data_IF_738874031990
#
_entry.id   IF_738874031990
#
_cell.length_a   1.000
_cell.length_b   1.000
_cell.length_c   1.000
_cell.angle_alpha   90.00
_cell.angle_beta   90.00
_cell.angle_gamma   90.00
#
_symmetry.space_group_name_H-M   'P 1'
#
loop_
_entity.id
_entity.type
_entity.pdbx_description
1 polymer ?
#
# COMPACT_ATOMS: atom_id res chain seq x y z
N UNK A 1 13.36 18.77 3.65
CA UNK A 1 12.61 17.91 2.46
C UNK A 1 12.66 16.46 2.79
N UNK A 2 11.37 16.27 3.12
CA UNK A 2 10.71 15.78 3.88
C UNK A 2 9.39 14.87 3.32
N UNK A 3 9.87 14.04 2.15
CA UNK A 3 8.82 13.50 1.18
C UNK A 3 8.81 12.12 1.51
N UNK A 4 7.70 11.92 1.64
CA UNK A 4 7.17 10.59 1.73
C UNK A 4 5.88 10.26 1.14
N UNK A 5 6.34 9.46 0.10
CA UNK A 5 5.00 9.30 -1.04
C UNK A 5 4.41 8.47 -0.76
N UNK A 6 2.76 8.89 -0.55
CA UNK A 6 1.75 8.36 0.08
C UNK A 6 0.73 7.80 -1.19
N UNK A 7 0.80 5.93 -1.10
CA UNK A 7 -0.15 5.96 -2.23
C UNK A 7 -1.53 5.21 -1.73
N UNK A 8 -2.71 6.13 -1.64
CA UNK A 8 -3.20 5.38 -0.93
C UNK A 8 -4.36 4.76 -1.98
N UNK A 9 -4.81 3.59 -1.49
CA UNK A 9 -5.69 2.70 -2.29
C UNK A 9 -6.62 2.21 -1.47
N UNK A 10 -8.19 2.48 -2.35
CA UNK A 10 -9.39 2.08 -1.97
C UNK A 10 -10.21 0.72 -2.35
N UNK A 11 -10.03 0.60 -3.36
CA UNK A 11 -10.78 -0.19 -4.30
C UNK A 11 -9.73 -1.58 -4.40
N UNK A 12 -10.63 -2.43 -5.28
CA UNK A 12 -9.54 -4.05 -5.91
C UNK A 12 -8.61 -3.81 -6.54
N UNK A 13 -8.55 -3.12 -7.41
CA UNK A 13 -7.18 -2.82 -8.44
C UNK A 13 -6.45 -1.20 -8.36
N UNK A 14 -5.18 -0.98 -8.77
CA UNK A 14 -4.47 0.38 -8.42
C UNK A 14 -4.62 0.53 -10.09
N UNK A 15 -5.68 1.93 -9.92
CA UNK A 15 -5.58 2.22 -11.38
C UNK A 15 -4.42 2.60 -12.25
N UNK A 16 -4.10 2.14 -13.18
CA UNK A 16 -3.49 1.94 -14.30
C UNK A 16 -2.38 2.61 -14.57
N UNK A 17 -3.57 4.71 -14.76
CA UNK A 17 -3.21 5.57 -15.04
C UNK A 17 -2.50 6.16 -13.84
N UNK A 18 -3.24 6.35 -12.93
CA UNK A 18 -2.67 7.17 -10.87
C UNK A 18 -1.39 6.12 -10.88
N UNK A 19 -1.32 4.89 -11.20
CA UNK A 19 0.24 4.55 -11.15
C UNK A 19 1.02 4.62 -12.63
N UNK A 20 0.64 5.02 -13.26
CA UNK A 20 1.78 5.68 -14.38
C UNK A 20 2.18 7.00 -14.64
N UNK A 21 1.82 8.09 -13.95
CA UNK A 21 1.64 9.10 -13.12
C UNK A 21 2.74 8.83 -12.45
N UNK A 22 2.17 8.36 -11.12
CA UNK A 22 3.17 8.51 -10.61
C UNK A 22 4.49 7.60 -10.41
N UNK A 23 4.53 6.16 -11.56
CA UNK A 23 6.19 6.58 -11.26
C UNK A 23 6.85 7.08 -12.86
N UNK A 24 6.03 7.84 -13.37
CA UNK A 24 6.93 9.05 -14.22
C UNK A 24 7.54 9.68 -13.74
N UNK A 25 6.28 10.46 -12.39
CA UNK A 25 6.75 11.50 -11.68
C UNK A 25 8.10 10.89 -10.61
N UNK A 26 7.98 9.96 -10.42
CA UNK A 26 9.09 9.29 -9.31
C UNK A 26 10.22 9.25 -9.90
N UNK A 27 10.16 8.44 -11.45
CA UNK A 27 11.44 8.25 -12.40
C UNK A 27 12.44 9.68 -12.53
N UNK A 28 11.25 11.19 -12.66
CA UNK A 28 12.19 12.30 -12.86
C UNK A 28 12.35 12.82 -11.89
N UNK A 29 12.11 12.53 -10.38
CA UNK A 29 12.47 13.10 -9.18
C UNK A 29 13.90 13.31 -8.99
N UNK A 30 14.70 14.06 -8.40
CA UNK A 30 16.03 14.20 -7.89
C UNK A 30 16.10 13.40 -6.82
N UNK A 31 15.01 13.06 -5.76
CA UNK A 31 14.98 12.43 -4.92
C UNK A 31 13.59 11.67 -4.26
N UNK A 32 13.77 10.43 -4.34
CA UNK A 32 12.56 9.49 -3.48
C UNK A 32 12.76 8.71 -2.35
N UNK A 33 13.24 8.88 -1.54
CA UNK A 33 13.72 8.00 -0.61
C UNK A 33 12.47 6.93 -0.24
N UNK A 34 11.46 7.71 0.15
CA UNK A 34 10.31 6.73 0.57
C UNK A 34 9.27 6.56 0.39
N UNK A 35 8.17 5.63 0.61
CA UNK A 35 7.21 5.70 0.13
C UNK A 35 6.51 4.56 1.11
N UNK A 36 4.90 4.73 1.23
CA UNK A 36 3.87 4.76 2.40
C UNK A 36 2.63 4.04 1.70
N UNK A 37 2.92 2.81 1.05
CA UNK A 37 1.31 1.83 0.87
C UNK A 37 0.82 1.52 1.93
N UNK A 38 -0.85 1.78 1.42
CA UNK A 38 -1.97 1.66 2.22
C UNK A 38 -2.95 1.36 0.95
N UNK A 39 -2.29 -0.25 0.60
CA UNK A 39 -3.42 -0.95 0.11
C UNK A 39 -4.46 -1.56 0.46
N UNK A 40 -6.02 -1.02 -0.01
CA UNK A 40 -6.97 -1.91 0.04
C UNK A 40 -7.38 -3.33 -0.05
N UNK A 41 -8.19 -3.25 -0.71
CA UNK A 41 -7.91 -5.14 -1.15
C UNK A 41 -6.98 -5.07 -2.48
N UNK A 42 -6.88 -4.30 -3.21
CA UNK A 42 -5.89 -4.18 -4.48
C UNK A 42 -4.32 -4.19 -4.21
N UNK A 43 -3.58 -5.04 -4.88
CA UNK A 43 -2.32 -5.17 -4.00
C UNK A 43 -1.54 -4.55 -5.70
N UNK A 44 -0.25 -4.47 -5.46
CA UNK A 44 1.09 -4.16 -6.62
C UNK A 44 0.95 -5.60 -7.38
N UNK A 45 0.50 -5.41 -8.82
CA UNK A 45 0.43 -6.42 -9.87
C UNK A 45 2.24 -7.11 -10.20
N UNK A 46 1.91 -7.75 -11.22
CA UNK A 46 3.63 -8.30 -11.62
C UNK A 46 4.32 -6.97 -12.29
N UNK A 47 3.14 -6.18 -13.26
CA UNK A 47 4.22 -4.64 -13.66
C UNK A 47 4.35 -4.00 -12.69
N UNK A 48 3.41 -3.14 -11.86
CA UNK A 48 3.69 -2.21 -10.70
C UNK A 48 4.96 -2.68 -9.66
N UNK A 49 5.18 -4.01 -9.36
CA UNK A 49 6.63 -4.27 -8.68
C UNK A 49 7.37 -4.68 -9.28
N UNK A 50 7.69 -4.47 -10.79
CA UNK A 50 8.65 -4.12 -11.41
C UNK A 50 8.99 -2.63 -11.71
N UNK A 51 7.97 -1.71 -11.35
CA UNK A 51 8.65 -0.20 -11.78
C UNK A 51 8.57 -0.20 -9.89
N UNK A 52 8.16 -0.54 -9.15
CA UNK A 52 8.86 -0.26 -7.62
C UNK A 52 10.65 -0.56 -7.58
N UNK A 53 10.46 -2.49 -7.96
CA UNK A 53 11.85 -2.50 -7.79
C UNK A 53 13.10 -1.57 -8.96
N UNK A 54 12.86 -0.97 -9.55
CA UNK A 54 13.48 0.13 -10.73
C UNK A 54 13.67 1.12 -9.92
N UNK A 55 12.59 1.91 -9.52
CA UNK A 55 12.27 3.01 -8.60
C UNK A 55 13.46 2.67 -7.58
N UNK A 56 14.08 1.98 -7.04
CA UNK A 56 14.63 0.98 -6.02
C UNK A 56 16.06 1.23 -6.26
N UNK A 57 16.46 0.83 -7.27
CA UNK A 57 17.76 0.49 -7.94
C UNK A 57 18.31 2.28 -8.14
N UNK A 58 17.32 3.07 -8.57
CA UNK A 58 17.38 4.34 -8.69
C UNK A 58 17.72 5.01 -7.53
N UNK A 59 16.86 4.97 -6.59
CA UNK A 59 16.80 5.99 -5.61
C UNK A 59 17.23 5.50 -4.23
N UNK A 60 17.16 4.22 -4.16
CA UNK A 60 17.51 3.42 -2.91
C UNK A 60 16.47 3.54 -1.60
N UNK A 61 15.36 3.51 -2.41
CA UNK A 61 13.88 4.27 -1.68
C UNK A 61 13.24 2.60 -0.86
N UNK A 62 12.93 3.10 0.56
CA UNK A 62 12.62 2.53 1.52
C UNK A 62 10.74 2.65 1.04
N UNK A 63 10.02 1.02 1.37
CA UNK A 63 8.99 0.76 0.94
C UNK A 63 8.16 0.05 2.80
N UNK A 64 7.36 1.19 3.19
CA UNK A 64 6.38 0.50 4.05
C UNK A 64 5.37 0.31 3.21
N UNK A 65 4.65 -1.19 4.04
CA UNK A 65 2.70 -1.40 3.67
C UNK A 65 2.34 -1.44 4.92
N UNK A 66 1.30 -0.25 4.95
CA UNK A 66 -0.36 -0.57 6.04
C UNK A 66 -1.12 -1.55 5.76
N UNK A 67 -1.42 -3.09 5.95
CA UNK A 67 -2.19 -3.74 6.02
C UNK A 67 -2.20 -4.96 7.04
N UNK A 68 -3.64 -4.86 7.63
CA UNK A 68 -3.80 -6.31 8.24
C UNK A 68 -3.84 -7.59 7.59
N UNK A 69 -3.65 -7.64 5.86
CA UNK A 69 -3.96 -8.36 5.10
C UNK A 69 -2.75 -9.26 4.93
N UNK A 70 -2.99 -10.72 5.70
CA UNK A 70 -1.75 -11.92 5.07
C UNK A 70 -1.28 -11.87 3.72
N UNK A 71 -2.27 -11.61 2.60
CA UNK A 71 -1.97 -11.93 1.36
C UNK A 71 -0.97 -10.54 0.85
N UNK A 72 -1.49 -9.06 1.59
CA UNK A 72 -0.68 -8.07 1.36
C UNK A 72 0.71 -8.18 1.70
N UNK A 73 1.07 -8.95 2.79
CA UNK A 73 2.42 -8.74 3.37
C UNK A 73 3.67 -10.20 2.57
N UNK A 74 2.83 -11.09 1.74
CA UNK A 74 3.28 -11.66 0.86
C UNK A 74 4.30 -11.04 -0.24
N UNK A 75 3.48 -9.65 -0.99
CA UNK A 75 3.74 -9.03 -2.00
C UNK A 75 5.38 -8.01 -1.34
N UNK A 76 5.20 -7.86 -0.23
CA UNK A 76 6.30 -7.47 1.47
C UNK A 76 7.54 -8.49 0.49
N UNK A 77 7.07 -9.58 1.10
CA UNK A 77 8.12 -10.35 0.80
C UNK A 77 8.84 -10.82 -0.34
N UNK A 78 7.77 -10.56 -1.49
CA UNK A 78 8.38 -10.50 -2.92
C UNK A 78 9.49 -8.89 -3.34
N UNK A 79 9.00 -7.84 -3.13
CA UNK A 79 9.96 -7.11 -2.70
C UNK A 79 11.41 -6.74 -2.19
N UNK A 80 10.91 -8.08 -1.16
CA UNK A 80 12.02 -7.77 -0.18
C UNK A 80 13.25 -8.87 -0.99
N UNK A 81 12.76 -10.01 -1.74
CA UNK A 81 13.47 -10.66 -2.37
C UNK A 81 14.05 -10.46 -3.71
N UNK A 82 13.76 -9.31 -4.40
CA UNK A 82 13.87 -8.67 -5.08
C UNK A 82 15.22 -7.18 -4.95
N UNK A 83 15.79 -7.50 -3.60
CA UNK A 83 16.48 -6.59 -3.17
C UNK A 83 15.84 -5.29 -1.83
N UNK A 84 14.36 -5.07 -2.56
CA UNK A 84 13.85 -3.49 -2.17
C UNK A 84 13.93 -3.56 -0.28
N UNK A 85 14.11 -2.84 0.42
CA UNK A 85 13.65 -2.28 1.61
C UNK A 85 12.70 -2.50 2.31
N UNK A 86 11.69 -3.11 2.10
CA UNK A 86 10.45 -3.14 2.50
C UNK A 86 10.03 -3.86 3.81
N UNK A 87 8.87 -3.66 4.50
CA UNK A 87 8.49 -4.05 5.44
C UNK A 87 6.87 -3.50 5.45
N UNK A 88 6.42 -4.46 6.28
CA UNK A 88 4.61 -4.85 6.68
C UNK A 88 4.44 -3.84 8.10
N UNK A 89 3.61 -3.47 7.99
CA UNK A 89 3.56 -3.21 9.41
C UNK A 89 1.30 -3.39 9.37
N UNK A 90 1.23 -3.43 10.63
CA UNK A 90 -0.42 -3.65 11.20
C UNK A 90 -1.46 -1.96 10.61
N UNK A 91 -2.25 -2.34 10.15
CA UNK A 91 -2.91 -0.80 9.90
C UNK A 91 -2.65 0.24 11.02
N UNK A 92 -3.12 0.03 12.29
CA UNK A 92 -2.82 0.90 13.28
C UNK A 92 -1.60 0.68 13.71
N UNK A 93 0.21 0.52 13.06
CA UNK A 93 0.92 0.89 13.44
C UNK A 93 1.70 1.40 12.63
N UNK A 94 1.32 3.30 12.66
CA UNK A 94 1.51 4.53 11.51
C UNK A 94 3.00 4.59 12.51
N UNK A 95 3.38 4.64 14.34
CA UNK A 95 4.45 4.73 14.37
C UNK A 95 5.49 3.94 13.86
N UNK A 96 5.47 2.51 14.11
CA UNK A 96 6.14 1.91 13.66
C UNK A 96 6.79 1.65 12.28
N UNK A 97 5.60 2.15 11.22
CA UNK A 97 5.70 2.41 9.94
C UNK A 97 6.73 3.73 9.95
N UNK A 98 6.53 5.34 10.22
CA UNK A 98 7.08 6.57 9.89
C UNK A 98 8.40 6.54 10.93
N UNK A 99 8.84 5.10 11.46
CA UNK A 99 10.14 4.96 12.84
C UNK A 99 11.33 4.08 11.37
N UNK A 100 10.32 3.01 10.45
CA UNK A 100 11.10 2.35 9.82
C UNK A 100 11.26 3.28 8.45
N UNK A 101 10.73 4.08 8.16
CA UNK A 101 10.87 5.31 7.24
C UNK A 101 11.83 6.48 7.90
N UNK A 102 12.30 6.71 8.61
CA UNK A 102 12.98 7.56 9.67
C UNK A 102 12.42 8.77 8.74
N UNK A 103 11.10 9.31 9.31
CA UNK A 103 9.88 10.08 9.12
C UNK A 103 9.26 10.12 10.41
N UNK A 104 9.72 9.99 12.05
CA UNK A 104 8.64 10.19 12.44
C UNK A 104 8.49 11.85 12.94
N UNK A 105 8.91 12.69 12.82
CA UNK A 105 8.49 13.94 12.44
C UNK A 105 7.02 14.31 12.07
N UNK A 106 7.26 13.23 10.58
CA UNK A 106 5.32 13.63 10.00
C UNK A 106 4.53 13.29 10.61
N UNK A 107 4.23 12.19 12.08
CA UNK A 107 3.03 11.66 12.32
C UNK A 107 1.90 12.72 12.21
N UNK A 108 1.95 13.76 12.26
CA UNK A 108 0.81 14.49 12.76
C UNK A 108 0.19 15.04 11.24
N UNK A 109 1.21 15.24 10.39
CA UNK A 109 0.30 14.80 8.83
C UNK A 109 0.10 13.80 8.40
N UNK A 110 0.94 12.86 8.58
CA UNK A 110 0.20 11.97 7.95
C UNK A 110 -0.71 11.02 8.22
N UNK A 111 -0.73 11.12 9.94
CA UNK A 111 -2.27 10.36 10.80
C UNK A 111 -3.32 11.71 10.05
N UNK A 112 -2.91 12.86 10.17
CA UNK A 112 -4.14 13.96 9.45
C UNK A 112 -4.71 13.54 8.17
N UNK A 113 -3.96 12.97 7.10
CA UNK A 113 -3.66 12.55 5.82
C UNK A 113 -4.57 10.85 6.51
N UNK A 114 -4.36 10.40 6.68
CA UNK A 114 -4.88 8.94 6.94
C UNK A 114 -5.99 8.83 7.82
N UNK A 115 -6.56 9.38 8.71
CA UNK A 115 -6.89 9.41 9.66
C UNK A 115 -8.07 8.78 9.31
N UNK A 116 -9.44 8.51 7.96
CA UNK A 116 -9.99 7.55 7.65
C UNK A 116 -9.73 6.27 7.54
N UNK A 117 -8.71 6.41 6.94
CA UNK A 117 -8.10 4.92 6.99
C UNK A 117 -7.39 4.29 7.83
N UNK A 118 -6.99 4.90 8.92
CA UNK A 118 -6.32 4.40 10.31
C UNK A 118 -7.49 3.74 11.15
N UNK A 119 -8.79 4.33 11.34
CA UNK A 119 -10.01 4.16 11.63
C UNK A 119 -11.07 2.79 10.81
N UNK A 120 -10.23 2.03 10.30
CA UNK A 120 -11.03 1.22 9.50
C UNK A 120 -12.01 1.37 8.95
N UNK A 121 -12.31 3.00 8.74
CA UNK A 121 -13.92 3.52 8.36
C UNK A 121 -14.37 2.68 6.88
N UNK A 122 -13.04 2.67 6.32
CA UNK A 122 -13.29 2.31 4.69
C UNK A 122 -13.39 0.73 4.28
N UNK A 123 -12.87 0.01 5.58
CA UNK A 123 -13.28 -1.71 5.47
C UNK A 123 -15.12 -1.93 5.29
N UNK A 124 -15.18 -2.61 4.22
CA UNK A 124 -16.72 -3.29 4.32
C UNK A 124 -16.85 -4.24 5.81
N UNK A 125 -18.30 -3.77 5.62
CA UNK A 125 -18.56 -4.60 7.22
C UNK A 125 -17.97 -5.55 7.22
N UNK A 126 -17.42 -6.89 7.92
CA UNK A 126 -17.36 -8.42 7.79
C UNK A 126 -18.03 -9.08 7.73
N UNK A 127 -19.60 -8.67 8.39
CA UNK A 127 -21.10 -8.67 8.15
C UNK A 127 -21.41 -9.37 6.46
N UNK A 128 -20.84 -8.24 5.51
CA UNK A 128 -21.23 -8.03 4.51
C UNK A 128 -20.71 -9.42 3.37
N UNK A 129 -19.51 -9.54 3.92
CA UNK A 129 -18.86 -10.77 3.01
C UNK A 129 -19.03 -12.00 3.27
N UNK A 130 -20.23 -12.28 4.21
CA UNK A 130 -21.06 -13.92 4.53
C UNK A 130 -22.16 -13.71 3.52
N UNK A 131 -22.32 -12.57 3.33
CA UNK A 131 -23.73 -12.70 2.61
C UNK A 131 -23.58 -12.73 1.07
N UNK A 132 -22.75 -12.74 0.45
CA UNK A 132 -22.43 -12.42 -1.20
C UNK A 132 -22.30 -13.90 -1.28
N UNK A 133 -21.49 -14.58 -0.52
CA UNK A 133 -20.94 -16.02 -0.72
C UNK A 133 -22.80 -16.83 -0.49
N UNK A 134 -23.57 -17.02 0.27
CA UNK A 134 -24.84 -17.66 0.03
C UNK A 134 -25.34 -17.30 -0.90
N UNK A 135 -25.64 -15.88 -1.40
CA UNK A 135 -26.55 -15.62 -2.61
C UNK A 135 -25.49 -16.63 -3.79
N UNK A 136 -24.84 -16.61 -4.05
CA UNK A 136 -23.81 -17.08 -5.48
C UNK A 136 -24.15 -18.85 -5.21
N UNK A 137 -24.61 -19.22 -4.53
CA UNK A 137 -24.58 -20.85 -4.08
C UNK A 137 -25.77 -20.90 -4.37
N UNK A 138 -27.24 -20.34 -3.75
CA UNK A 138 -28.35 -20.40 -4.07
C UNK A 138 -29.08 -19.85 -5.69
N UNK A 139 -27.86 -19.17 -6.65
CA UNK A 139 -28.57 -19.13 -7.91
C UNK A 139 -28.35 -20.01 -8.66
N UNK A 140 -27.42 -21.28 -8.46
CA UNK A 140 -26.99 -22.36 -9.54
C UNK A 140 -27.87 -23.85 -9.33
N UNK A 141 -29.15 -23.47 -8.93
CA UNK A 141 -30.18 -24.52 -8.30
C UNK A 141 -31.60 -24.25 -8.74
N UNK A 142 -31.68 -23.68 -10.03
CA UNK A 142 -33.00 -23.67 -10.81
C UNK A 142 -32.68 -24.26 -12.53
#
# INVERSE_FOLDING_TARGET
MDDVFVVLHRGDAIDERDWGMFVSEARFSRKLPMMLIVPGRAMPDVSQRYDLIELHEKHHMKVAVLSDSKAVLRVVTALKWAGVEAKGFAVDDLDGTLAFLERRHLWARVSSALGPYLERSWLPDPSLLHSERESLLSSDGH
#
